data_IF_107476028832
#
_entry.id   IF_107476028832
#
_cell.length_a   1.000
_cell.length_b   1.000
_cell.length_c   1.000
_cell.angle_alpha   90.00
_cell.angle_beta   90.00
_cell.angle_gamma   90.00
#
_symmetry.space_group_name_H-M   'P 1'
#
loop_
_entity.id
_entity.type
_entity.pdbx_description
1 polymer ?
#
# COMPACT_ATOMS: atom_id res chain seq x y z
N UNK A 1 17.70 24.23 -12.75
CA UNK A 1 18.84 23.14 -13.21
C UNK A 1 18.06 22.41 -14.25
N UNK A 2 18.24 22.29 -15.38
CA UNK A 2 17.75 21.30 -16.54
C UNK A 2 16.89 19.57 -16.19
N UNK A 3 17.38 18.99 -15.37
CA UNK A 3 16.70 17.88 -14.44
C UNK A 3 15.16 17.89 -14.28
N UNK A 4 15.13 18.70 -13.06
CA UNK A 4 13.51 19.45 -12.38
C UNK A 4 12.21 19.24 -13.75
N UNK A 5 12.65 20.04 -15.06
CA UNK A 5 12.15 20.42 -15.64
C UNK A 5 11.53 19.05 -16.33
N UNK A 6 12.45 18.24 -16.61
CA UNK A 6 12.52 16.97 -17.08
C UNK A 6 11.49 15.76 -16.24
N UNK A 7 11.65 15.72 -15.11
CA UNK A 7 11.06 15.21 -14.11
C UNK A 7 9.34 15.67 -14.13
N UNK A 8 9.00 16.60 -13.98
CA UNK A 8 7.98 17.27 -13.41
C UNK A 8 7.20 17.06 -14.59
N UNK A 9 7.55 17.08 -16.04
CA UNK A 9 6.74 16.35 -17.52
C UNK A 9 6.52 15.30 -17.31
N UNK A 10 7.85 14.28 -16.92
CA UNK A 10 6.86 12.63 -17.04
C UNK A 10 5.70 12.41 -16.07
N UNK A 11 6.47 13.19 -14.58
CA UNK A 11 4.75 12.72 -13.84
C UNK A 11 3.60 13.30 -14.40
N UNK A 12 3.49 14.37 -15.06
CA UNK A 12 2.62 15.20 -15.68
C UNK A 12 1.84 13.95 -16.33
N UNK A 13 2.83 13.78 -17.62
CA UNK A 13 2.21 12.68 -18.59
C UNK A 13 1.72 11.55 -18.02
N UNK A 14 2.93 10.97 -17.14
CA UNK A 14 1.90 9.65 -16.22
C UNK A 14 0.64 10.04 -15.46
N UNK A 15 0.40 10.99 -14.77
CA UNK A 15 -0.89 11.36 -14.43
C UNK A 15 -1.82 11.40 -15.70
N UNK A 16 -1.98 12.03 -16.35
CA UNK A 16 -2.86 11.48 -17.29
C UNK A 16 -3.30 10.01 -17.89
N UNK A 17 -2.22 9.32 -18.25
CA UNK A 17 -2.42 8.21 -18.55
C UNK A 17 -3.46 7.14 -17.10
N UNK A 18 -3.03 7.83 -15.75
CA UNK A 18 -3.82 6.72 -14.84
C UNK A 18 -5.13 7.60 -14.78
N UNK A 19 -5.18 8.91 -15.42
CA UNK A 19 -7.18 9.84 -15.17
C UNK A 19 -6.92 9.33 -16.64
N UNK A 20 -7.30 8.32 -17.31
CA UNK A 20 -7.34 8.28 -19.10
C UNK A 20 -9.35 8.21 -18.61
N UNK A 21 -9.58 8.22 -20.12
CA UNK A 21 -11.17 7.90 -19.57
C UNK A 21 -11.37 6.32 -20.18
N UNK A 22 -10.72 5.59 -20.93
CA UNK A 22 -10.02 4.18 -21.34
C UNK A 22 -9.71 3.44 -20.47
N UNK A 23 -10.86 2.55 -19.17
CA UNK A 23 -10.43 1.72 -17.88
C UNK A 23 -8.74 0.73 -18.46
N UNK A 24 -8.78 0.41 -19.95
CA UNK A 24 -7.40 -0.31 -20.42
C UNK A 24 -5.93 0.57 -19.67
N UNK A 25 -6.48 1.78 -20.39
CA UNK A 25 -5.14 2.85 -20.35
C UNK A 25 -4.63 2.79 -18.68
N UNK A 26 -5.52 3.06 -18.29
CA UNK A 26 -5.63 3.40 -16.36
C UNK A 26 -5.08 2.05 -15.99
N UNK A 27 -5.60 0.75 -16.60
CA UNK A 27 -4.87 0.03 -15.80
C UNK A 27 -3.18 -0.36 -16.46
N UNK A 28 -3.32 -0.13 -17.51
CA UNK A 28 -1.79 -0.19 -17.96
C UNK A 28 -0.80 0.46 -16.89
N UNK A 29 -1.53 2.00 -17.15
CA UNK A 29 -0.64 2.78 -16.09
C UNK A 29 -0.30 2.28 -14.52
N UNK A 30 -1.42 2.24 -13.77
CA UNK A 30 -1.32 1.06 -12.66
C UNK A 30 -0.86 0.16 -12.80
N UNK A 31 -0.04 -1.17 -13.55
CA UNK A 31 0.34 -2.06 -13.05
C UNK A 31 1.89 -1.42 -13.41
N UNK A 32 2.00 -0.80 -13.86
CA UNK A 32 3.51 0.01 -13.53
C UNK A 32 4.22 1.08 -12.70
N UNK A 33 2.89 1.57 -11.31
CA UNK A 33 2.97 2.67 -10.92
C UNK A 33 4.41 2.36 -9.99
N UNK A 34 4.90 1.27 -10.07
CA UNK A 34 6.02 1.18 -8.96
C UNK A 34 7.70 1.40 -9.44
N UNK A 35 7.60 0.82 -10.86
CA UNK A 35 8.88 0.83 -11.76
C UNK A 35 8.58 2.12 -11.71
N UNK A 36 7.83 3.10 -12.40
CA UNK A 36 7.60 4.60 -13.04
C UNK A 36 8.11 5.33 -11.71
N UNK A 37 7.64 4.94 -10.67
CA UNK A 37 8.15 5.48 -9.14
C UNK A 37 9.58 5.49 -9.02
N UNK A 38 10.38 3.95 -9.46
CA UNK A 38 11.56 4.16 -9.21
C UNK A 38 12.60 4.91 -10.04
N UNK A 39 11.91 5.62 -11.51
CA UNK A 39 12.79 6.12 -12.22
C UNK A 39 12.59 8.00 -12.12
N UNK A 40 11.79 8.52 -10.76
CA UNK A 40 11.67 9.50 -10.31
C UNK A 40 12.89 9.83 -9.12
N UNK A 41 13.60 10.83 -9.43
CA UNK A 41 14.87 11.11 -7.82
C UNK A 41 14.14 11.82 -7.05
N UNK A 42 13.38 13.17 -7.32
CA UNK A 42 13.39 13.84 -6.59
C UNK A 42 12.19 14.21 -5.31
N UNK A 43 12.21 14.26 -4.22
CA UNK A 43 11.30 14.12 -2.96
C UNK A 43 9.94 15.18 -3.37
N UNK A 44 9.62 15.88 -3.72
CA UNK A 44 8.91 16.49 -4.58
C UNK A 44 8.20 15.38 -5.41
N UNK A 45 9.14 14.67 -6.48
CA UNK A 45 8.06 13.39 -6.83
C UNK A 45 7.68 12.37 -6.16
N UNK A 46 8.33 12.41 -5.28
CA UNK A 46 7.30 10.96 -4.96
C UNK A 46 6.14 11.35 -4.16
N UNK A 47 6.29 12.69 -3.24
CA UNK A 47 4.58 13.50 -3.28
C UNK A 47 3.80 13.02 -4.04
N UNK A 48 3.86 13.51 -5.13
CA UNK A 48 2.84 13.15 -6.88
C UNK A 48 2.62 11.73 -7.14
N UNK A 49 3.82 11.21 -7.03
CA UNK A 49 3.33 9.81 -6.58
C UNK A 49 2.33 8.83 -5.94
N UNK A 50 2.32 9.49 -4.68
CA UNK A 50 1.34 9.20 -3.64
C UNK A 50 0.30 9.23 -3.61
N UNK A 51 0.09 10.55 -4.65
CA UNK A 51 -1.26 11.38 -4.70
C UNK A 51 -1.78 10.96 -6.25
N UNK A 52 -0.91 10.19 -6.95
CA UNK A 52 -1.34 9.21 -7.65
C UNK A 52 -2.07 7.35 -7.61
N UNK A 53 -0.76 7.08 -6.74
CA UNK A 53 -1.45 5.88 -5.75
C UNK A 53 -2.81 6.23 -4.83
N UNK A 54 -2.99 7.02 -4.37
CA UNK A 54 -3.65 7.35 -3.42
C UNK A 54 -5.29 7.31 -4.51
N UNK A 55 -5.18 8.20 -5.68
CA UNK A 55 -6.46 8.40 -6.50
C UNK A 55 -6.84 7.03 -7.19
N UNK A 56 -5.63 6.28 -7.48
CA UNK A 56 -6.21 4.66 -8.35
C UNK A 56 -6.52 3.91 -7.39
N UNK A 57 -6.41 3.55 -5.96
CA UNK A 57 -7.07 2.96 -4.78
C UNK A 57 -7.99 3.59 -4.25
N UNK A 58 -8.65 5.06 -4.93
CA UNK A 58 -10.11 5.25 -5.15
C UNK A 58 -10.88 5.16 -6.55
N UNK A 59 -9.95 4.33 -7.53
CA UNK A 59 -10.37 4.61 -8.44
C UNK A 59 -11.98 3.71 -8.74
N UNK A 60 -13.11 4.14 -9.41
CA UNK A 60 -14.71 3.93 -8.80
C UNK A 60 -14.96 3.54 -7.98
N UNK A 61 -14.81 3.85 -6.40
CA UNK A 61 -16.51 3.32 -5.40
C UNK A 61 -17.32 4.28 -5.93
N UNK A 62 -17.31 5.36 -7.07
CA UNK A 62 -19.32 6.20 -7.28
C UNK A 62 -19.82 5.43 -8.22
N UNK A 63 -21.04 4.95 -7.73
CA UNK A 63 -21.89 4.21 -8.44
C UNK A 63 -22.43 4.25 -9.63
N UNK A 64 -22.35 5.77 -10.08
CA UNK A 64 -23.09 6.19 -11.50
C UNK A 64 -22.45 6.13 -12.47
N UNK A 65 -21.50 5.48 -13.07
CA UNK A 65 -21.08 4.83 -14.09
C UNK A 65 -21.38 3.55 -14.56
N UNK A 66 -22.02 3.19 -15.84
CA UNK A 66 -22.15 1.86 -15.96
C UNK A 66 -21.28 1.35 -16.20
N UNK A 67 -20.08 1.19 -15.98
CA UNK A 67 -18.80 0.53 -16.01
C UNK A 67 -18.01 0.22 -14.92
N UNK A 68 -18.64 0.03 -13.38
CA UNK A 68 -18.23 -0.61 -12.33
C UNK A 68 -17.78 -1.66 -12.22
N UNK A 69 -18.29 -2.72 -13.21
CA UNK A 69 -17.58 -3.84 -13.30
C UNK A 69 -16.10 -3.54 -13.84
N UNK A 70 -15.52 -2.60 -14.06
CA UNK A 70 -13.91 -2.57 -14.63
C UNK A 70 -13.10 -1.88 -13.84
N UNK A 71 -13.70 -1.23 -12.88
CA UNK A 71 -12.90 -0.46 -11.97
C UNK A 71 -11.65 -1.25 -10.92
N UNK A 72 -12.26 -1.91 -10.47
CA UNK A 72 -11.67 -3.08 -9.53
C UNK A 72 -10.67 -3.26 -9.50
N UNK A 73 -10.49 -3.83 -11.13
CA UNK A 73 -8.96 -4.15 -11.90
C UNK A 73 -7.68 -3.36 -11.85
N UNK A 74 -8.45 -1.75 -11.75
CA UNK A 74 -7.58 -0.83 -11.66
C UNK A 74 -6.91 -0.86 -10.28
N UNK A 75 -7.78 -1.27 -9.17
CA UNK A 75 -7.44 -1.13 -8.26
C UNK A 75 -6.29 -2.26 -7.89
N UNK A 76 -7.13 -3.95 -8.08
CA UNK A 76 -6.11 -4.91 -8.23
C UNK A 76 -4.94 -4.75 -8.76
N UNK A 77 -4.55 -3.71 -9.65
CA UNK A 77 -3.27 -3.58 -10.22
C UNK A 77 -2.55 -2.72 -9.36
N UNK A 78 -2.70 -1.83 -8.87
CA UNK A 78 -2.75 -1.18 -7.37
C UNK A 78 -1.96 -1.62 -6.60
N UNK A 79 -2.86 -2.35 -6.06
CA UNK A 79 -2.94 -3.47 -4.49
C UNK A 79 -1.26 -3.97 -5.06
N UNK A 80 -0.72 -4.83 -6.33
CA UNK A 80 0.06 -5.38 -7.06
C UNK A 80 1.16 -4.55 -6.71
N UNK A 81 1.02 -3.48 -7.37
CA UNK A 81 2.48 -2.06 -6.96
C UNK A 81 3.10 -1.84 -5.69
N UNK A 82 1.94 -2.06 -4.44
CA UNK A 82 2.12 -1.42 -2.90
C UNK A 82 3.59 -1.88 -3.14
N UNK A 83 3.97 -2.86 -2.91
CA UNK A 83 5.96 -3.15 -2.31
C UNK A 83 6.48 -2.32 -3.02
N UNK A 84 6.85 -2.56 -4.64
CA UNK A 84 7.96 -1.71 -4.88
C UNK A 84 7.79 -0.44 -4.51
N UNK A 85 6.42 0.44 -4.30
CA UNK A 85 5.95 1.64 -4.14
C UNK A 85 6.89 1.97 -2.52
N UNK A 86 6.79 0.74 -1.48
CA UNK A 86 7.55 1.05 -0.19
C UNK A 86 8.75 1.12 -0.41
N UNK A 87 9.01 0.51 -1.21
CA UNK A 87 10.67 0.51 -1.78
C UNK A 87 11.32 1.58 -1.62
N UNK A 88 10.56 2.50 -3.08
CA UNK A 88 11.03 3.54 -3.83
C UNK A 88 10.71 4.79 -2.69
N UNK A 89 9.85 4.47 -1.84
CA UNK A 89 9.47 6.00 -0.98
C UNK A 89 10.14 5.41 0.26
N UNK A 90 10.61 4.64 0.98
CA UNK A 90 11.20 4.19 2.11
C UNK A 90 10.09 4.58 3.59
N UNK A 91 10.39 4.02 4.55
CA UNK A 91 9.37 3.43 5.52
C UNK A 91 8.66 4.77 6.06
N UNK A 92 8.98 5.90 6.27
CA UNK A 92 8.21 7.08 6.39
C UNK A 92 7.04 7.75 6.06
N UNK A 93 7.51 7.45 4.98
CA UNK A 93 6.30 7.49 3.36
C UNK A 93 5.29 7.06 3.76
N UNK A 94 6.51 5.65 3.52
CA UNK A 94 5.44 4.01 4.13
C UNK A 94 4.21 4.66 4.85
N UNK A 95 4.65 4.54 6.03
CA UNK A 95 4.23 4.52 7.45
C UNK A 95 2.68 5.86 7.26
N UNK A 96 3.44 6.62 6.91
CA UNK A 96 1.94 7.72 6.89
C UNK A 96 1.23 8.06 5.88
N UNK A 97 1.22 7.51 4.66
CA UNK A 97 0.66 7.47 3.71
C UNK A 97 0.24 6.25 2.79
N UNK A 98 0.80 5.30 2.68
CA UNK A 98 0.74 4.07 2.04
C UNK A 98 -0.15 3.33 3.01
N UNK A 99 -0.02 3.22 4.15
CA UNK A 99 -1.06 2.18 5.88
C UNK A 99 -2.53 2.72 5.42
N UNK A 100 -2.63 3.77 5.30
CA UNK A 100 -4.05 3.77 5.15
C UNK A 100 -4.68 3.29 3.31
N UNK A 101 -4.21 3.61 2.95
CA UNK A 101 -4.18 3.15 1.39
C UNK A 101 -4.21 1.37 1.05
N UNK A 102 -3.28 0.78 2.11
CA UNK A 102 -3.53 -0.51 1.92
C UNK A 102 -4.36 -1.16 2.60
N UNK A 103 -4.60 0.02 4.13
CA UNK A 103 -6.25 -0.61 4.82
C UNK A 103 -7.08 -0.53 3.85
N UNK A 104 -7.49 0.61 3.40
CA UNK A 104 -8.56 0.53 2.12
C UNK A 104 -8.43 -0.71 0.94
N UNK A 105 -7.39 -0.95 0.50
CA UNK A 105 -7.51 -2.20 -0.37
C UNK A 105 -7.74 -3.59 0.42
N UNK A 106 -7.40 -3.52 1.51
CA UNK A 106 -7.76 -5.16 2.62
C UNK A 106 -9.17 -5.15 2.80
N UNK A 107 -9.89 -4.06 2.74
CA UNK A 107 -11.56 -3.77 2.89
C UNK A 107 -11.88 -3.23 1.49
N UNK A 108 -11.36 -3.79 0.46
CA UNK A 108 -12.25 -3.68 -0.50
C UNK A 108 -13.51 -4.07 -0.75
N UNK A 109 -13.95 -3.73 -1.81
CA UNK A 109 -15.59 -4.67 -1.98
C UNK A 109 -15.62 -6.06 -2.77
N UNK A 110 -14.68 -6.40 -3.50
CA UNK A 110 -14.11 -7.03 -4.45
C UNK A 110 -13.30 -7.93 -3.72
N UNK A 111 -13.70 -8.95 -4.11
CA UNK A 111 -13.05 -9.63 -3.26
C UNK A 111 -11.25 -10.17 -3.70
N UNK A 112 -11.45 -10.36 -5.06
CA UNK A 112 -10.01 -10.07 -6.13
C UNK A 112 -8.82 -9.55 -5.38
N UNK A 113 -9.79 -8.06 -5.42
CA UNK A 113 -8.46 -6.97 -4.60
C UNK A 113 -8.05 -7.51 -3.31
N UNK A 114 -9.36 -7.90 -2.03
CA UNK A 114 -8.68 -8.43 -0.96
C UNK A 114 -7.79 -9.35 -0.50
N UNK A 115 -8.07 -10.22 -1.97
CA UNK A 115 -6.92 -11.33 -2.13
C UNK A 115 -5.78 -11.06 -2.35
N UNK A 116 -5.36 -10.02 -3.63
CA UNK A 116 -4.01 -9.53 -4.07
C UNK A 116 -3.64 -8.63 -2.61
N UNK A 117 -4.06 -7.66 -2.27
CA UNK A 117 -3.63 -7.09 -1.13
C UNK A 117 -3.24 -8.10 0.28
N UNK A 118 -4.26 -8.79 0.02
CA UNK A 118 -3.55 -10.04 1.49
C UNK A 118 -2.35 -10.98 1.42
N UNK A 119 -2.17 -11.04 0.00
CA UNK A 119 -0.75 -11.48 -0.63
C UNK A 119 0.45 -10.93 -0.21
N UNK A 120 0.20 -9.36 -0.15
CA UNK A 120 1.37 -8.62 0.23
C UNK A 120 1.61 -8.37 1.62
N UNK A 121 0.80 -8.61 2.81
CA UNK A 121 0.96 -7.77 4.11
C UNK A 121 1.83 -8.11 4.64
N UNK A 122 2.62 -9.68 4.65
CA UNK A 122 4.08 -9.88 5.03
C UNK A 122 5.25 -8.96 4.55
N UNK A 123 5.32 -8.54 3.55
CA UNK A 123 6.47 -8.02 2.99
C UNK A 123 6.20 -6.33 3.48
N UNK A 124 4.72 -6.31 3.50
CA UNK A 124 4.57 -4.54 3.68
C UNK A 124 4.41 -4.58 5.64
N UNK A 125 4.39 -5.32 6.43
CA UNK A 125 4.86 -5.59 7.62
C UNK A 125 6.50 -5.37 8.18
N UNK A 126 7.02 -6.10 7.11
CA UNK A 126 8.91 -6.21 7.40
C UNK A 126 9.44 -4.65 6.73
N UNK A 127 8.89 -3.91 5.67
CA UNK A 127 9.59 -2.97 5.93
C UNK A 127 9.07 -1.44 6.57
N UNK A 128 7.73 -1.89 7.19
CA UNK A 128 7.59 -0.84 8.13
C UNK A 128 8.62 -1.69 9.84
N UNK A 129 8.72 -2.65 9.95
CA UNK A 129 9.45 -3.00 10.92
C UNK A 129 10.66 -4.11 10.90
N UNK A 130 11.89 -3.85 10.18
CA UNK A 130 12.60 -4.56 10.41
C UNK A 130 13.14 -5.46 11.28
N UNK A 131 13.27 -5.25 12.57
CA UNK A 131 13.18 -5.86 13.31
C UNK A 131 11.98 -7.12 14.24
N UNK A 132 10.75 -6.98 12.74
CA UNK A 132 10.04 -8.14 13.12
C UNK A 132 11.15 -9.62 12.09
N UNK A 133 11.71 -10.12 13.35
CA UNK A 133 13.17 -10.96 12.81
C UNK A 133 12.14 -12.16 12.25
N UNK A 134 11.26 -11.76 11.79
CA UNK A 134 10.65 -12.91 10.81
C UNK A 134 10.75 -12.41 9.01
N UNK A 135 11.76 -13.23 8.69
CA UNK A 135 11.67 -12.79 6.80
C UNK A 135 10.38 -13.37 6.45
N UNK A 136 9.90 -12.99 5.29
CA UNK A 136 8.75 -13.34 5.04
C UNK A 136 9.03 -14.40 4.30
N UNK A 137 7.97 -16.03 4.35
CA UNK A 137 7.65 -16.76 4.43
C UNK A 137 8.09 -17.00 2.68
N UNK A 138 8.84 -18.05 2.20
CA UNK A 138 9.52 -18.18 0.90
C UNK A 138 7.97 -18.71 0.23
N UNK A 139 6.90 -17.98 -0.34
CA UNK A 139 5.76 -17.98 -1.00
C UNK A 139 4.49 -17.16 -0.64
N UNK A 140 3.80 -16.62 -1.26
CA UNK A 140 2.73 -15.54 -0.90
C UNK A 140 1.60 -16.85 0.30
N UNK A 141 1.91 -17.15 0.97
CA UNK A 141 1.39 -17.83 2.51
C UNK A 141 0.51 -17.07 3.45
N UNK A 142 -0.37 -16.61 2.73
CA UNK A 142 -1.06 -16.09 3.47
C UNK A 142 -1.39 -16.49 4.90
N UNK A 143 -1.83 -18.26 5.03
CA UNK A 143 -2.26 -18.77 6.65
C UNK A 143 -0.87 -18.88 7.18
N UNK A 144 0.16 -19.20 6.62
CA UNK A 144 1.40 -19.61 7.73
C UNK A 144 1.81 -18.15 8.14
N UNK A 145 1.39 -17.50 7.13
CA UNK A 145 1.24 -15.52 8.26
C UNK A 145 0.84 -15.51 9.30
N UNK A 146 -0.77 -15.71 8.95
CA UNK A 146 -1.48 -15.58 9.97
C UNK A 146 -1.40 -15.89 10.87
N UNK A 147 -1.39 -17.19 11.02
CA UNK A 147 -0.66 -18.02 12.45
C UNK A 147 0.70 -17.47 12.52
N UNK A 148 1.36 -17.18 12.17
CA UNK A 148 2.74 -16.49 13.08
C UNK A 148 2.50 -15.47 13.53
N UNK A 149 1.73 -14.34 12.68
CA UNK A 149 1.34 -13.04 13.45
C UNK A 149 0.63 -13.14 14.69
N UNK A 150 -0.48 -14.34 14.68
CA UNK A 150 -1.02 -14.57 15.98
C UNK A 150 0.11 -15.33 16.58
N UNK A 151 0.77 -15.99 16.90
CA UNK A 151 2.10 -16.52 17.38
C UNK A 151 2.31 -15.18 18.43
N UNK A 152 2.83 -14.48 17.65
CA UNK A 152 3.92 -13.24 18.07
C UNK A 152 3.11 -12.55 18.89
N UNK A 153 1.84 -12.02 18.23
CA UNK A 153 0.67 -11.72 19.23
C UNK A 153 0.64 -12.36 20.53
N UNK A 154 0.29 -13.55 20.42
CA UNK A 154 0.37 -14.18 21.75
C UNK A 154 1.73 -14.49 21.97
N UNK A 155 2.51 -14.37 22.21
CA UNK A 155 3.87 -13.82 22.80
C UNK A 155 4.12 -12.42 23.46
N UNK A 156 3.21 -12.07 23.08
CA UNK A 156 3.11 -10.71 24.00
C UNK A 156 2.22 -10.49 24.61
N UNK A 157 2.20 -11.15 26.06
CA UNK A 157 1.27 -10.91 27.28
C UNK A 157 1.25 -9.46 27.66
N UNK A 158 0.06 -8.97 28.27
CA UNK A 158 0.13 -7.41 28.58
C UNK A 158 0.72 -7.36 30.05
N UNK A 159 2.17 -6.59 29.63
CA UNK A 159 2.88 -6.15 30.88
C UNK A 159 2.76 -4.81 30.49
N UNK A 160 1.66 -5.42 32.07
CA UNK A 160 1.53 -3.80 32.62
C UNK A 160 2.57 -3.14 33.29
N UNK A 161 3.55 -2.04 31.99
CA UNK A 161 4.67 -1.00 32.57
C UNK A 161 4.20 0.09 32.00
N UNK A 162 3.63 0.51 33.00
CA UNK A 162 3.78 2.22 32.53
C UNK A 162 4.87 2.82 32.24
N UNK A 163 5.49 2.98 31.24
CA UNK A 163 6.25 3.70 30.44
C UNK A 163 5.94 5.40 30.48
N UNK A 164 6.42 5.87 30.93
CA UNK A 164 6.14 8.02 31.03
C UNK A 164 7.34 8.18 30.33
N UNK A 165 6.87 8.43 28.99
CA UNK A 165 7.79 9.33 28.75
C UNK A 165 7.94 9.36 27.41
N UNK A 166 8.16 8.28 26.52
CA UNK A 166 7.67 8.28 25.15
C UNK A 166 6.14 9.06 24.59
N UNK A 167 6.03 9.85 24.39
CA UNK A 167 4.65 10.78 23.86
C UNK A 167 5.16 10.28 21.89
N UNK A 168 4.24 9.30 21.22
CA UNK A 168 4.72 8.72 20.12
C UNK A 168 5.30 7.66 19.59
N UNK A 169 4.76 6.27 19.59
CA UNK A 169 5.16 5.22 18.98
C UNK A 169 4.68 3.98 18.74
N UNK A 170 3.99 3.33 19.47
CA UNK A 170 3.55 2.65 20.32
C UNK A 170 1.96 1.98 20.34
N UNK A 171 1.03 2.98 19.92
CA UNK A 171 -0.39 2.37 20.24
C UNK A 171 -0.94 2.79 18.99
N UNK A 172 0.00 2.83 17.20
CA UNK A 172 -0.91 2.97 16.20
C UNK A 172 -0.74 2.15 15.89
N UNK A 173 0.76 0.95 15.55
CA UNK A 173 0.94 -0.47 15.02
C UNK A 173 0.05 -1.66 15.77
N UNK A 174 -0.03 -1.71 16.75
CA UNK A 174 -0.86 -2.76 17.60
C UNK A 174 -2.21 -2.28 16.67
N UNK A 175 -2.80 -0.97 17.02
CA UNK A 175 -4.09 -0.74 16.38
C UNK A 175 -4.33 -1.35 14.56
N UNK A 176 -3.23 -1.01 13.86
CA UNK A 176 -3.19 -0.86 12.63
C UNK A 176 -2.86 -2.98 12.53
N UNK A 177 -2.28 -3.39 13.17
CA UNK A 177 -1.93 -4.74 13.60
C UNK A 177 -3.53 -5.75 13.81
N UNK A 178 -4.23 -4.71 14.78
CA UNK A 178 -5.77 -5.04 15.09
C UNK A 178 -6.96 -5.05 13.82
N UNK A 179 -6.86 -4.17 13.51
CA UNK A 179 -7.37 -3.73 12.09
C UNK A 179 -7.26 -4.83 10.46
N UNK A 180 -6.10 -4.89 10.52
CA UNK A 180 -5.62 -6.18 9.87
C UNK A 180 -6.56 -7.23 9.76
N UNK A 181 -5.98 -7.59 11.15
CA UNK A 181 -7.02 -8.89 11.57
C UNK A 181 -8.53 -8.87 11.80
N UNK A 182 -9.40 -7.89 11.91
CA UNK A 182 -10.39 -7.31 11.64
C UNK A 182 -10.96 -8.03 10.19
N UNK A 183 -10.26 -7.18 9.19
CA UNK A 183 -10.41 -7.13 7.68
C UNK A 183 -10.83 -8.31 7.00
N UNK A 184 -9.87 -9.53 8.01
CA UNK A 184 -9.54 -10.91 7.33
C UNK A 184 -11.05 -11.97 7.29
N UNK A 185 -11.69 -11.70 8.55
CA UNK A 185 -13.03 -12.10 8.93
C UNK A 185 -13.69 -11.73 7.79
#
# INVERSE_FOLDING_TARGET
>A
MPGGKIQMKKIAIYSQLCQDDMPMVKRSAASNLGKFAATVETAHSKADIMSIFEDLTKDDQDSVRLLADKSWRVRYMVANQLYELCEVVGPEPTRSDLVPAYVRLLHDNEAEVRIAAAGKVTKFCWILNPKLAIPPPPGNDIQAFIDLLNDELAARSPTTDHVEGCDLCLDDFDAQLQLLNAGIN
#
